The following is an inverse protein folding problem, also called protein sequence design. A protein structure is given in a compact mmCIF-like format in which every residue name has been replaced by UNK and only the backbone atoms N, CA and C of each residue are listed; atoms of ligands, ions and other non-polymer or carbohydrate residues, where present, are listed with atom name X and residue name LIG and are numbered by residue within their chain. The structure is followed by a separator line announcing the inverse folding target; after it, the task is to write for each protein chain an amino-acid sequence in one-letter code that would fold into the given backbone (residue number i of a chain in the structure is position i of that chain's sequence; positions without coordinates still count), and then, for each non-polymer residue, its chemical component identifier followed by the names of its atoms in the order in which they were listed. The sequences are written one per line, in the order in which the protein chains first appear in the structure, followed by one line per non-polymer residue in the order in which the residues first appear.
data_IF_073702327589
#
_entry.id   IF_073702327589
#
_cell.length_a   1.000
_cell.length_b   1.000
_cell.length_c   1.000
_cell.angle_alpha   90.00
_cell.angle_beta   90.00
_cell.angle_gamma   90.00
#
_symmetry.space_group_name_H-M   'P 1'
#
loop_
_entity.id
_entity.type
_entity.pdbx_description
1 polymer ?
#
# COMPACT_ATOMS: atom_id res chain seq x y z
N UNK A 1 14.25 -2.30 -1.74
CA UNK A 1 15.55 -2.94 -2.56
C UNK A 1 15.24 -4.04 -2.36
N UNK A 2 14.94 -5.51 -2.96
CA UNK A 2 14.45 -6.88 -2.90
C UNK A 2 15.93 -7.62 -2.96
N UNK A 3 15.93 -8.38 -2.35
CA UNK A 3 17.30 -9.62 -1.76
C UNK A 3 16.58 -10.61 -2.24
N UNK A 4 17.19 -11.99 -3.22
CA UNK A 4 16.99 -13.33 -3.25
C UNK A 4 17.41 -13.89 -2.78
N UNK A 5 16.21 -14.74 -1.69
CA UNK A 5 16.85 -15.83 -0.94
C UNK A 5 16.14 -16.82 -1.23
N UNK A 6 16.42 -17.85 -1.93
CA UNK A 6 15.99 -19.46 -2.29
C UNK A 6 15.28 -19.21 -3.41
N UNK A 7 15.44 -18.38 -4.61
CA UNK A 7 14.61 -18.56 -5.36
C UNK A 7 13.44 -17.74 -6.22
N UNK A 8 13.06 -16.90 -4.98
CA UNK A 8 11.86 -16.49 -4.73
C UNK A 8 12.26 -14.90 -4.80
N UNK A 9 11.95 -14.14 -5.42
CA UNK A 9 12.07 -12.59 -5.46
C UNK A 9 11.48 -11.94 -4.05
N UNK A 10 12.32 -11.65 -3.41
CA UNK A 10 11.68 -11.24 -1.99
C UNK A 10 12.02 -9.56 -2.37
N UNK A 11 10.73 -9.29 -2.30
CA UNK A 11 10.80 -7.46 -2.25
C UNK A 11 9.88 -7.04 -0.91
N UNK A 12 11.41 -6.39 -0.51
CA UNK A 12 11.18 -5.95 0.68
C UNK A 12 10.85 -4.28 0.68
N UNK A 13 9.60 -4.28 0.77
CA UNK A 13 9.16 -2.50 0.66
C UNK A 13 9.44 -2.16 2.18
N UNK A 14 9.72 -0.87 2.30
CA UNK A 14 9.88 0.02 3.86
C UNK A 14 8.30 0.88 3.45
N UNK A 15 7.67 1.11 4.09
CA UNK A 15 6.42 1.74 3.91
C UNK A 15 6.79 3.06 5.01
N UNK A 16 6.70 3.90 4.52
CA UNK A 16 6.56 5.58 5.69
C UNK A 16 5.49 6.28 5.72
N UNK A 17 4.72 5.09 6.50
CA UNK A 17 3.46 5.97 6.52
C UNK A 17 3.30 7.22 7.61
N UNK A 18 2.39 7.85 7.33
CA UNK A 18 2.25 9.35 8.16
C UNK A 18 1.85 9.11 9.34
N UNK A 19 0.82 7.98 9.45
CA UNK A 19 0.55 7.98 10.91
C UNK A 19 0.76 6.94 11.93
N UNK A 20 1.75 5.78 11.45
CA UNK A 20 1.75 4.45 12.11
C UNK A 20 3.83 4.88 11.63
N UNK A 21 4.31 5.94 11.93
CA UNK A 21 5.83 5.50 11.52
C UNK A 21 6.44 4.52 10.30
N UNK A 22 7.68 3.98 10.37
CA UNK A 22 8.31 3.27 9.13
C UNK A 22 8.20 1.79 9.93
N UNK A 23 7.32 0.84 9.21
CA UNK A 23 7.44 -0.42 9.01
C UNK A 23 7.84 -0.77 7.72
N UNK A 24 8.07 -2.28 8.17
CA UNK A 24 8.82 -3.27 6.66
C UNK A 24 8.01 -4.44 6.75
N UNK A 25 7.39 -4.44 5.68
CA UNK A 25 6.98 -5.70 4.83
C UNK A 25 7.54 -5.96 3.93
N UNK A 26 7.33 -7.50 4.05
CA UNK A 26 8.20 -8.18 2.89
C UNK A 26 7.09 -8.63 2.31
N UNK A 27 7.61 -8.82 1.20
CA UNK A 27 6.30 -9.12 -0.20
C UNK A 27 4.39 -8.67 -0.22
N UNK A 28 4.33 -7.69 0.31
CA UNK A 28 3.33 -7.19 1.03
C UNK A 28 2.38 -7.19 -0.69
N UNK A 29 0.73 -7.69 -0.21
CA UNK A 29 0.22 -8.31 -1.20
C UNK A 29 -1.25 -7.67 -0.88
N UNK A 30 -2.01 -7.15 -1.55
CA UNK A 30 -3.51 -6.54 -1.21
C UNK A 30 -4.04 -8.47 -1.54
N UNK A 31 -5.07 -8.73 -0.38
CA UNK A 31 -5.75 -10.32 -0.41
C UNK A 31 -6.94 -9.48 -0.30
N UNK A 32 -7.48 -8.41 0.16
CA UNK A 32 -8.91 -8.18 0.16
C UNK A 32 -9.08 -6.42 -0.03
N UNK A 33 -10.26 -6.07 -0.63
CA UNK A 33 -10.50 -4.68 -1.02
C UNK A 33 -11.94 -4.33 -0.17
N UNK A 34 -12.23 -3.73 -0.03
CA UNK A 34 -13.74 -2.81 0.29
C UNK A 34 -14.61 -2.43 -0.93
N UNK A 35 -15.68 -2.89 -1.06
CA UNK A 35 -16.21 -2.18 -2.04
C UNK A 35 -16.79 -0.53 -1.88
N UNK A 36 -16.65 -0.06 -0.43
CA UNK A 36 -16.66 1.18 0.20
C UNK A 36 -15.74 2.01 -0.86
N UNK A 37 -16.02 3.08 -1.66
CA UNK A 37 -15.20 3.91 -2.27
C UNK A 37 -14.66 5.10 -1.13
N UNK A 38 -13.17 6.04 -0.82
CA UNK A 38 -12.99 6.87 -0.61
C UNK A 38 -12.87 8.16 -1.76
N UNK A 39 -13.72 9.07 -1.61
CA UNK A 39 -13.50 9.77 -2.10
C UNK A 39 -12.48 10.98 -1.55
N UNK A 40 -11.35 11.14 -2.43
CA UNK A 40 -10.68 12.16 -1.62
C UNK A 40 -10.10 12.97 -2.88
N UNK A 41 -9.21 14.31 -2.53
CA UNK A 41 -9.18 15.69 -3.18
C UNK A 41 -7.79 15.38 -3.64
N UNK A 42 -7.22 14.36 -4.71
CA UNK A 42 -5.42 14.68 -4.52
C UNK A 42 -5.17 15.46 -5.49
N UNK A 43 -4.41 16.54 -5.06
CA UNK A 43 -3.80 17.68 -6.10
C UNK A 43 -2.94 17.34 -7.19
N UNK A 44 -2.85 17.95 -8.57
CA UNK A 44 -2.36 16.53 -9.44
C UNK A 44 -1.04 17.43 -9.15
N UNK A 45 0.41 17.14 -9.14
CA UNK A 45 1.57 17.96 -8.96
C UNK A 45 1.80 18.67 -10.17
N UNK A 46 1.07 18.02 -11.37
CA UNK A 46 1.43 18.42 -12.96
C UNK A 46 0.50 19.51 -13.39
N UNK A 47 -0.31 20.00 -12.43
CA UNK A 47 -1.88 20.81 -12.97
C UNK A 47 -1.94 21.94 -11.77
N UNK A 48 -1.62 23.17 -11.13
CA UNK A 48 -1.95 23.50 -9.84
C UNK A 48 -2.84 24.18 -10.02
N UNK A 49 -3.89 23.94 -9.12
CA UNK A 49 -5.50 24.85 -9.25
C UNK A 49 -6.07 23.46 -10.04
N UNK A 50 -6.27 22.06 -10.23
CA UNK A 50 -6.60 21.45 -10.42
C UNK A 50 -6.89 20.21 -9.39
N UNK A 51 -7.66 20.13 -8.87
CA UNK A 51 -8.08 19.17 -7.84
C UNK A 51 -8.78 18.31 -8.81
N UNK A 52 -8.42 16.36 -8.99
CA UNK A 52 -9.24 15.64 -9.49
C UNK A 52 -9.88 14.89 -8.05
N UNK A 53 -11.22 14.49 -8.00
CA UNK A 53 -11.15 13.69 -6.83
C UNK A 53 -11.00 12.12 -7.66
N UNK A 54 -9.88 11.28 -7.07
CA UNK A 54 -9.61 9.79 -6.87
C UNK A 54 -10.95 9.37 -6.02
N UNK A 55 -11.45 8.22 -6.63
CA UNK A 55 -12.16 7.03 -5.68
C UNK A 55 -10.84 5.73 -5.54
N UNK A 56 -10.86 5.65 -4.20
CA UNK A 56 -10.09 4.86 -3.69
C UNK A 56 -10.68 3.41 -3.26
N UNK A 57 -10.46 2.14 -2.77
CA UNK A 57 -10.89 1.64 -1.69
C UNK A 57 -10.59 2.32 -0.33
N UNK A 58 -11.84 2.62 0.33
CA UNK A 58 -12.06 3.36 1.59
C UNK A 58 -11.47 2.11 2.68
N UNK A 59 -11.26 0.80 2.41
CA UNK A 59 -10.90 -0.58 3.32
C UNK A 59 -9.55 -1.19 2.48
N UNK A 60 -8.18 -2.18 2.95
CA UNK A 60 -7.99 -3.26 2.18
C UNK A 60 -7.27 -4.24 3.51
N UNK A 61 -7.72 -4.73 2.96
CA UNK A 61 -6.35 -5.64 4.26
C UNK A 61 -5.61 -6.21 3.13
N UNK A 62 -3.95 -5.93 3.78
CA UNK A 62 -2.60 -6.09 3.02
C UNK A 62 -2.29 -7.77 3.81
N UNK A 63 -1.70 -8.39 3.28
CA UNK A 63 -1.03 -9.36 3.52
C UNK A 63 0.31 -9.32 3.21
N UNK A 64 1.18 -9.69 4.14
CA UNK A 64 2.69 -9.66 4.46
C UNK A 64 3.05 -10.29 5.04
N UNK A 65 4.85 -10.79 5.22
CA UNK A 65 5.21 -11.15 5.97
C UNK A 65 6.63 -10.24 6.92
N UNK A 66 6.70 -11.17 8.11
CA UNK A 66 7.91 -9.81 8.88
C UNK A 66 9.27 -10.83 8.24
N UNK A 67 10.20 -10.37 8.88
CA UNK A 67 11.69 -10.79 8.69
C UNK A 67 11.44 -12.18 9.82
N UNK A 68 10.91 -12.49 9.95
CA UNK A 68 11.17 -13.98 10.48
C UNK A 68 10.32 -14.85 9.01
N UNK A 69 10.06 -14.28 8.58
CA UNK A 69 8.61 -14.98 7.75
C UNK A 69 7.32 -15.59 7.73
N UNK A 70 7.06 -14.95 8.32
CA UNK A 70 5.74 -15.42 9.10
C UNK A 70 4.78 -14.20 8.21
N UNK A 71 3.51 -15.36 7.57
CA UNK A 71 2.19 -14.26 7.50
C UNK A 71 1.61 -13.16 8.30
N UNK A 72 1.39 -11.99 8.14
CA UNK A 72 0.50 -11.36 8.88
C UNK A 72 -0.33 -10.75 8.32
N UNK A 73 -1.41 -10.25 8.67
CA UNK A 73 -2.33 -9.60 8.14
C UNK A 73 -2.63 -7.77 8.86
N UNK A 74 -2.52 -7.42 7.90
CA UNK A 74 -3.07 -5.37 8.23
C UNK A 74 -4.49 -5.05 7.91
N UNK A 75 -5.18 -4.76 8.47
CA UNK A 75 -6.37 -3.82 7.98
C UNK A 75 -6.00 -2.86 8.24
N UNK A 76 -6.46 -1.97 6.60
CA UNK A 76 -5.75 -0.38 6.70
C UNK A 76 -7.21 -0.23 6.01
N UNK A 77 -7.52 1.57 6.41
CA UNK A 77 -8.64 2.11 6.68
C UNK A 77 -8.26 3.39 5.75
N UNK A 78 -9.05 4.60 5.64
CA UNK A 78 -9.32 5.63 5.25
C UNK A 78 -8.09 6.25 4.13
N UNK A 79 -7.19 6.82 4.95
CA UNK A 79 -6.02 7.10 4.10
C UNK A 79 -4.48 6.23 4.58
N UNK A 80 -4.76 5.25 5.52
CA UNK A 80 -3.71 4.24 5.43
C UNK A 80 -4.13 3.51 4.41
N UNK A 81 -5.63 3.15 4.14
CA UNK A 81 -5.88 2.71 2.54
C UNK A 81 -5.46 3.24 1.05
N UNK A 82 -5.36 4.23 1.37
CA UNK A 82 -4.96 4.71 0.14
C UNK A 82 -3.18 4.89 0.37
N UNK A 83 -2.83 4.61 0.97
CA UNK A 83 -1.25 4.77 0.98
C UNK A 83 -1.08 3.22 0.93
N UNK A 84 -1.57 2.20 1.16
CA UNK A 84 -1.21 1.51 1.00
C UNK A 84 -1.10 0.78 -0.17
N UNK A 85 -2.44 1.72 -1.25
CA UNK A 85 -2.77 0.82 -2.40
C UNK A 85 -1.96 1.86 -3.15
N UNK A 86 -1.59 2.89 -2.83
CA UNK A 86 -0.53 3.79 -3.43
C UNK A 86 0.82 2.74 -4.17
N UNK A 87 1.20 1.94 -2.60
CA UNK A 87 2.70 1.73 -2.33
C UNK A 87 2.52 -0.03 -2.84
N UNK A 88 1.54 -0.18 -2.81
CA UNK A 88 0.95 -2.07 -3.30
C UNK A 88 0.78 -1.90 -4.90
N UNK A 89 -0.23 -1.61 -5.17
CA UNK A 89 -0.85 -1.34 -6.34
C UNK A 89 0.04 -0.24 -7.16
N UNK A 90 1.43 -0.29 -7.45
CA UNK A 90 2.17 -0.34 -8.67
C UNK A 90 2.47 -1.58 -9.06
N UNK A 91 1.12 -1.63 -10.15
CA UNK A 91 1.68 -2.99 -10.93
C UNK A 91 3.03 -2.05 -12.22
N UNK A 92 3.58 -2.87 -11.56
CA UNK A 92 4.48 -3.31 -13.20
C UNK A 92 3.75 -3.36 -14.42
N UNK A 93 3.65 -1.87 -14.84
CA UNK A 93 3.38 -1.59 -16.44
C UNK A 93 4.89 -1.94 -16.96
#
# INVERSE_FOLDING_TARGET
AGFAAGGTWITTRRFKMPICGPAIYVNPAIVEASTEMLRHTEGSVSMPGVTEEVERHARVRVRYQDLEGQEQFEDAEGLLAVCHLHEVDLPLA
#
